data_IF_545050044870
#
_entry.id   IF_545050044870
#
_cell.length_a   1.000
_cell.length_b   1.000
_cell.length_c   1.000
_cell.angle_alpha   90.00
_cell.angle_beta   90.00
_cell.angle_gamma   90.00
#
_symmetry.space_group_name_H-M   'P 1'
#
loop_
_entity.id
_entity.type
_entity.pdbx_description
1 polymer ?
#
# COMPACT_ATOMS: atom_id res chain seq x y z
N UNK A 1 -26.67 -17.45 34.00
CA UNK A 1 -25.80 -17.96 33.36
C UNK A 1 -25.81 -17.43 32.17
N UNK A 2 -26.14 -17.15 31.39
CA UNK A 2 -26.31 -16.69 29.63
C UNK A 2 -25.77 -14.86 29.98
N UNK A 3 -26.64 -14.07 31.20
CA UNK A 3 -26.45 -12.82 31.46
C UNK A 3 -24.88 -12.84 31.71
N UNK A 4 -24.14 -13.15 32.48
CA UNK A 4 -22.61 -13.50 32.36
C UNK A 4 -21.36 -14.29 32.31
N UNK A 5 -22.21 -14.50 30.50
CA UNK A 5 -21.61 -15.34 29.55
C UNK A 5 -21.34 -13.68 28.76
N UNK A 6 -22.96 -13.26 28.67
CA UNK A 6 -23.12 -11.82 27.53
C UNK A 6 -22.13 -10.71 28.18
N UNK A 7 -22.32 -10.90 29.49
CA UNK A 7 -21.33 -9.34 29.86
C UNK A 7 -19.83 -10.01 29.85
N UNK A 8 -19.34 -10.96 29.69
CA UNK A 8 -18.34 -11.18 29.67
C UNK A 8 -16.97 -10.91 28.23
N UNK A 9 -18.33 -11.67 27.09
CA UNK A 9 -18.01 -11.19 25.97
C UNK A 9 -18.00 -9.78 25.66
N UNK A 10 -19.01 -9.05 26.01
CA UNK A 10 -19.19 -7.13 25.45
C UNK A 10 -17.89 -6.42 26.68
N UNK A 11 -17.57 -7.15 27.83
CA UNK A 11 -15.94 -6.90 28.20
C UNK A 11 -14.83 -7.19 27.51
N UNK A 12 -14.88 -8.01 26.91
CA UNK A 12 -13.60 -8.62 25.98
C UNK A 12 -13.63 -7.24 24.59
N UNK A 13 -14.75 -7.18 23.92
CA UNK A 13 -14.54 -6.74 22.68
C UNK A 13 -15.16 -5.16 23.31
N UNK A 14 -15.07 -4.93 24.29
CA UNK A 14 -14.67 -3.25 24.80
C UNK A 14 -12.89 -3.47 24.83
N UNK A 15 -12.43 -4.29 25.63
CA UNK A 15 -11.03 -4.32 25.72
C UNK A 15 -10.34 -4.17 24.24
N UNK A 16 -10.67 -5.33 23.27
CA UNK A 16 -9.76 -5.16 22.36
C UNK A 16 -10.39 -4.27 21.48
N UNK A 17 -10.99 -3.40 21.30
CA UNK A 17 -11.29 -2.15 20.95
C UNK A 17 -10.51 -1.23 21.25
N UNK A 18 -10.85 -1.26 22.18
CA UNK A 18 -9.97 0.19 22.96
C UNK A 18 -8.29 -0.09 22.50
N UNK A 19 -7.84 -1.56 22.81
CA UNK A 19 -6.03 -1.89 22.39
C UNK A 19 -5.85 -0.92 21.25
N UNK A 20 -6.78 -1.80 20.22
CA UNK A 20 -6.90 -1.22 18.80
C UNK A 20 -6.65 0.06 18.39
N UNK A 21 -7.79 1.27 18.75
CA UNK A 21 -7.52 2.14 19.06
C UNK A 21 -6.32 2.67 19.25
N UNK A 22 -5.38 2.45 20.61
CA UNK A 22 -4.31 3.00 20.93
C UNK A 22 -3.50 2.62 19.65
N UNK A 23 -3.44 1.64 18.92
CA UNK A 23 -2.68 1.09 18.06
C UNK A 23 -2.52 2.28 16.90
N UNK A 24 -3.95 2.01 16.66
CA UNK A 24 -4.43 3.15 15.35
C UNK A 24 -3.32 4.38 15.63
N UNK A 25 -3.46 4.94 17.12
CA UNK A 25 -3.18 6.58 17.18
C UNK A 25 -2.00 6.30 16.99
N UNK A 26 -1.28 5.37 17.68
CA UNK A 26 0.28 5.45 16.92
C UNK A 26 0.98 5.31 16.05
N UNK A 27 0.30 4.57 14.91
CA UNK A 27 -0.29 4.04 13.80
C UNK A 27 0.24 5.30 12.96
N UNK A 28 -0.85 6.14 13.06
CA UNK A 28 -1.54 7.63 12.11
C UNK A 28 -1.04 8.67 13.14
N UNK A 29 -0.80 9.03 14.13
CA UNK A 29 0.16 10.14 14.38
C UNK A 29 1.23 10.77 13.60
N UNK A 30 2.10 10.20 13.16
CA UNK A 30 2.79 10.89 11.96
C UNK A 30 2.82 11.77 11.05
N UNK A 31 1.24 11.65 10.84
CA UNK A 31 0.41 11.88 9.92
C UNK A 31 -0.42 12.93 9.89
N UNK A 32 -0.94 13.47 11.12
CA UNK A 32 -1.72 14.24 11.51
C UNK A 32 -0.07 15.77 12.30
N UNK A 33 -1.10 16.82 12.75
CA UNK A 33 0.06 17.99 13.48
C UNK A 33 0.05 17.42 14.79
N UNK A 34 -0.86 16.36 15.59
CA UNK A 34 -0.91 16.21 16.68
C UNK A 34 -1.87 14.91 17.06
N UNK A 35 -1.37 14.35 18.18
CA UNK A 35 -2.12 13.44 18.46
C UNK A 35 -3.67 13.45 18.26
N UNK A 36 -4.42 14.97 19.43
CA UNK A 36 -5.58 14.66 19.61
C UNK A 36 -6.18 14.59 17.88
N UNK A 37 -5.58 15.19 17.19
CA UNK A 37 -6.06 15.43 15.39
C UNK A 37 -6.18 13.57 14.69
N UNK A 38 -5.18 12.70 15.35
CA UNK A 38 -5.41 11.74 14.86
C UNK A 38 -6.11 11.32 15.48
N UNK A 39 -6.87 11.06 17.15
CA UNK A 39 -7.50 10.40 17.86
C UNK A 39 -9.14 11.08 17.49
N UNK A 40 -8.93 12.20 16.97
CA UNK A 40 -10.48 12.59 16.74
C UNK A 40 -10.82 11.89 15.11
N UNK A 41 -9.79 11.77 14.23
CA UNK A 41 -10.20 11.44 12.71
C UNK A 41 -10.37 9.70 13.02
N UNK A 42 -9.70 9.30 13.84
CA UNK A 42 -9.97 7.69 14.36
C UNK A 42 -11.19 7.71 14.56
N UNK A 43 -11.98 8.78 15.42
CA UNK A 43 -13.13 8.12 16.02
C UNK A 43 -14.33 8.56 15.08
N UNK A 44 -13.65 9.81 13.92
CA UNK A 44 -14.98 9.98 13.29
C UNK A 44 -14.83 8.73 12.35
N UNK A 45 -13.76 7.80 12.01
CA UNK A 45 -14.26 6.33 10.81
C UNK A 45 -14.95 5.74 11.92
N UNK A 46 -14.74 5.31 13.05
CA UNK A 46 -15.24 3.90 13.69
C UNK A 46 -16.36 4.52 14.12
N UNK A 47 -16.77 6.02 14.72
CA UNK A 47 -18.69 5.83 15.19
C UNK A 47 -19.21 6.18 14.09
N UNK A 48 -18.78 6.14 12.37
CA UNK A 48 -19.17 6.67 11.09
C UNK A 48 -20.92 5.59 10.96
N UNK A 49 -21.64 6.02 10.60
CA UNK A 49 -23.25 5.40 10.50
C UNK A 49 -22.93 4.58 9.40
N UNK A 50 -22.31 4.88 8.37
CA UNK A 50 -21.58 3.54 7.50
C UNK A 50 -20.95 3.04 7.63
N UNK A 51 -19.89 2.19 7.57
CA UNK A 51 -19.11 0.67 7.74
C UNK A 51 -18.28 1.45 6.95
N UNK A 52 -17.95 1.86 5.75
CA UNK A 52 -17.03 1.95 4.65
C UNK A 52 -15.74 2.94 5.57
N UNK A 53 -15.66 3.80 5.85
CA UNK A 53 -14.57 4.56 6.47
C UNK A 53 -14.11 4.19 7.69
N UNK A 54 -14.75 3.35 8.35
CA UNK A 54 -14.43 1.82 9.54
C UNK A 54 -13.11 0.82 8.79
N UNK A 55 -14.06 0.61 7.99
CA UNK A 55 -13.29 -1.18 7.05
C UNK A 55 -11.91 0.01 6.17
N UNK A 56 -12.07 1.09 5.58
CA UNK A 56 -10.63 1.38 4.93
C UNK A 56 -9.84 1.79 6.01
N UNK A 57 -10.25 2.63 6.89
CA UNK A 57 -8.82 2.44 8.09
C UNK A 57 -8.53 1.62 8.54
N UNK A 58 -9.00 0.34 8.57
CA UNK A 58 -8.56 -0.78 9.01
C UNK A 58 -7.58 -1.72 8.04
N UNK A 59 -8.11 -1.89 7.07
CA UNK A 59 -7.58 -2.18 5.89
C UNK A 59 -6.61 -1.14 5.67
N UNK A 60 -6.12 0.04 6.10
CA UNK A 60 -4.51 0.54 5.79
C UNK A 60 -3.71 0.22 6.90
N UNK A 61 -4.32 0.40 8.19
CA UNK A 61 -3.45 -0.52 9.63
C UNK A 61 -3.21 -1.51 9.34
N UNK A 62 -4.09 -2.89 9.29
CA UNK A 62 -4.01 -4.21 8.65
C UNK A 62 -2.58 -4.61 7.77
N UNK A 63 -2.80 -3.72 6.63
CA UNK A 63 -1.99 -4.70 5.65
C UNK A 63 -0.38 -3.63 5.78
N UNK A 64 -0.50 -2.82 6.10
CA UNK A 64 0.65 -1.69 6.16
C UNK A 64 1.44 -2.42 7.34
N UNK A 65 0.74 -2.41 8.50
CA UNK A 65 2.02 -3.15 9.82
C UNK A 65 2.45 -4.60 9.37
N UNK A 66 1.47 -5.18 8.42
CA UNK A 66 1.94 -6.80 7.74
C UNK A 66 2.84 -6.39 7.14
N UNK A 67 2.94 -5.38 6.44
CA UNK A 67 4.13 -4.72 5.20
C UNK A 67 5.31 -4.72 6.44
N UNK A 68 5.19 -4.32 7.43
CA UNK A 68 6.22 -3.92 8.37
C UNK A 68 6.76 -4.97 8.98
N UNK A 69 5.90 -5.99 9.16
CA UNK A 69 6.27 -6.85 9.60
C UNK A 69 7.32 -8.01 8.81
N UNK A 70 6.80 -8.41 7.84
CA UNK A 70 7.79 -8.67 6.77
C UNK A 70 8.94 -8.10 7.19
N UNK A 71 8.94 -7.22 6.72
CA UNK A 71 10.13 -6.31 6.63
C UNK A 71 11.54 -6.99 7.84
N UNK A 72 11.17 -7.57 8.91
CA UNK A 72 11.45 -8.34 9.94
C UNK A 72 12.26 -9.46 10.01
N UNK A 73 11.15 -10.54 8.75
CA UNK A 73 11.81 -11.33 8.22
C UNK A 73 12.93 -11.96 7.76
N UNK A 74 13.81 -10.75 7.75
CA UNK A 74 15.28 -10.35 7.65
C UNK A 74 16.13 -12.23 7.40
N UNK A 75 16.10 -13.03 6.41
CA UNK A 75 16.56 -14.06 5.31
C UNK A 75 17.20 -13.41 4.72
N UNK A 76 18.78 -13.39 4.24
CA UNK A 76 19.23 -12.78 2.87
C UNK A 76 18.79 -13.27 1.68
N UNK A 77 17.53 -13.96 1.45
CA UNK A 77 16.92 -14.28 0.32
C UNK A 77 15.52 -13.09 0.30
N UNK A 78 15.22 -12.98 1.43
CA UNK A 78 13.76 -12.14 1.53
C UNK A 78 13.75 -10.71 1.09
N UNK A 79 13.70 -10.28 -0.19
CA UNK A 79 13.68 -9.02 -0.88
C UNK A 79 12.59 -7.86 -0.12
N UNK A 80 12.15 -7.09 -0.86
CA UNK A 80 11.24 -5.77 -0.02
C UNK A 80 10.18 -6.24 -1.36
N UNK A 81 10.27 -7.27 -1.90
CA UNK A 81 8.88 -7.12 -2.66
C UNK A 81 7.81 -7.60 -2.57
N UNK A 82 7.82 -8.11 -0.39
CA UNK A 82 6.85 -8.44 -0.15
C UNK A 82 6.10 -7.34 0.50
N UNK A 83 6.82 -6.42 1.23
CA UNK A 83 6.26 -4.78 0.96
C UNK A 83 5.68 -4.29 0.15
N UNK A 84 5.91 -4.10 -1.12
CA UNK A 84 5.64 -3.69 -1.93
C UNK A 84 4.14 -4.89 -2.28
N UNK A 85 4.08 -5.84 -2.33
CA UNK A 85 3.00 -6.84 -2.57
C UNK A 85 2.28 -5.50 -1.53
N UNK A 86 2.02 -5.80 -0.34
CA UNK A 86 0.94 -5.74 1.28
C UNK A 86 0.72 -4.12 0.84
N UNK A 87 1.97 -3.30 0.41
CA UNK A 87 1.41 -2.00 0.01
C UNK A 87 0.33 -1.63 -1.14
N UNK A 88 0.53 -2.68 -2.53
CA UNK A 88 -0.34 -2.61 -3.51
C UNK A 88 -1.70 -3.03 -3.33
N UNK A 89 -1.75 -4.23 -2.00
CA UNK A 89 -2.81 -4.90 -1.40
C UNK A 89 -3.67 -4.43 -0.82
N UNK A 90 -2.78 -3.60 -0.24
CA UNK A 90 -3.27 -2.09 0.78
C UNK A 90 -4.47 -1.02 0.40
N UNK A 91 -3.91 -0.90 -1.29
CA UNK A 91 -4.67 0.14 -2.08
C UNK A 91 -5.85 -0.69 -2.50
N UNK A 92 -5.54 -2.02 -3.27
CA UNK A 92 -6.79 -3.10 -3.65
C UNK A 92 -7.78 -3.00 -2.84
N UNK A 93 -7.27 -3.14 -1.08
CA UNK A 93 -8.47 -3.29 -0.23
C UNK A 93 -9.18 -2.21 -0.26
N UNK A 94 -8.66 -0.78 -0.06
CA UNK A 94 -9.71 0.35 0.45
C UNK A 94 -10.31 0.48 -0.76
N UNK A 95 -9.83 0.26 -1.93
CA UNK A 95 -10.74 0.68 -3.39
C UNK A 95 -12.13 -0.27 -3.01
N UNK A 96 -12.22 -1.53 -2.64
CA UNK A 96 -12.95 -2.22 -2.94
C UNK A 96 -13.94 -2.40 -1.48
N UNK A 97 -13.44 -1.70 -0.60
CA UNK A 97 -13.91 -1.40 0.74
C UNK A 97 -15.02 -0.39 0.11
N UNK A 98 -14.86 0.97 -0.47
CA UNK A 98 -16.00 1.64 -1.17
C UNK A 98 -16.59 1.47 -1.92
N UNK A 99 -16.05 0.33 -3.01
CA UNK A 99 -16.76 0.15 -4.34
C UNK A 99 -16.74 -1.70 -4.61
N UNK A 100 -17.24 -1.83 -3.73
CA UNK A 100 -17.48 -3.68 -3.97
C UNK A 100 -17.90 -4.17 -5.33
N UNK A 101 -18.60 -3.83 -6.07
CA UNK A 101 -19.29 -4.18 -7.18
C UNK A 101 -18.18 -3.26 -8.07
N UNK A 102 -17.22 -2.67 -8.30
CA UNK A 102 -16.19 -2.44 -9.08
C UNK A 102 -15.39 -3.04 -9.93
N UNK A 103 -16.31 -2.70 -11.43
CA UNK A 103 -15.47 -3.42 -12.39
C UNK A 103 -14.11 -2.83 -13.27
N UNK A 104 -13.53 -2.17 -12.13
CA UNK A 104 -12.26 -1.63 -12.98
C UNK A 104 -11.60 -2.93 -12.19
N UNK A 105 -10.26 -2.53 -13.49
CA UNK A 105 -9.09 -4.04 -13.55
C UNK A 105 -8.39 -3.31 -12.60
N UNK A 106 -8.03 -4.26 -11.55
CA UNK A 106 -6.68 -3.87 -10.80
C UNK A 106 -5.35 -3.15 -10.79
N UNK A 107 -4.94 -3.22 -12.50
CA UNK A 107 -4.17 -2.29 -12.46
C UNK A 107 -4.41 -0.63 -12.81
N UNK A 108 -5.37 -0.70 -13.35
CA UNK A 108 -6.91 0.59 -13.19
C UNK A 108 -6.58 1.11 -11.98
N UNK A 109 -7.14 0.50 -11.01
CA UNK A 109 -6.76 0.92 -9.68
C UNK A 109 -5.76 1.14 -8.98
N UNK A 110 -4.33 0.89 -9.30
CA UNK A 110 -3.55 1.04 -8.93
C UNK A 110 -3.02 2.67 -9.94
N UNK A 111 -3.31 2.40 -10.45
CA UNK A 111 -3.08 3.69 -11.64
C UNK A 111 -3.86 4.94 -10.96
N UNK A 112 -5.53 4.67 -10.64
CA UNK A 112 -5.81 5.78 -10.46
C UNK A 112 -5.67 6.42 -8.69
N UNK A 113 -5.48 5.18 -8.02
CA UNK A 113 -4.68 5.33 -6.36
C UNK A 113 -3.23 6.94 -6.50
N UNK A 114 -2.31 5.93 -7.17
CA UNK A 114 -1.16 6.85 -7.68
C UNK A 114 -1.19 8.41 -8.50
N UNK A 115 -1.93 8.32 -9.52
CA UNK A 115 -2.61 10.04 -9.52
C UNK A 115 -3.46 10.43 -8.96
N UNK A 116 -4.49 10.36 -8.35
CA UNK A 116 -5.58 10.67 -7.84
C UNK A 116 -5.52 11.07 -6.20
N UNK A 117 -4.69 10.38 -5.76
CA UNK A 117 -4.80 10.57 -3.90
C UNK A 117 -2.89 10.30 -3.61
N UNK A 118 -1.96 10.04 -4.41
CA UNK A 118 -0.72 10.41 -4.19
C UNK A 118 -0.58 12.16 -4.54
N UNK A 119 -0.55 12.69 -3.17
CA UNK A 119 -0.42 14.27 -3.51
C UNK A 119 1.17 15.12 -4.56
N UNK A 120 1.01 15.80 -5.28
CA UNK A 120 1.71 16.25 -6.76
C UNK A 120 3.46 15.90 -6.39
N UNK A 121 3.49 16.28 -5.10
CA UNK A 121 4.77 16.77 -4.68
C UNK A 121 5.69 15.02 -4.56
N UNK A 122 4.55 14.21 -4.06
CA UNK A 122 5.21 12.91 -3.74
C UNK A 122 4.78 12.35 -5.36
N UNK A 123 4.47 12.55 -5.63
CA UNK A 123 4.29 11.71 -7.53
C UNK A 123 5.28 12.15 -8.37
N UNK A 124 5.61 13.76 -8.08
CA UNK A 124 7.10 13.67 -8.95
C UNK A 124 8.20 13.75 -8.25
N UNK A 125 8.66 13.15 -6.86
CA UNK A 125 9.59 12.49 -6.13
C UNK A 125 9.36 11.35 -6.49
N UNK A 126 8.41 9.99 -6.90
CA UNK A 126 8.20 9.26 -7.31
C UNK A 126 8.78 9.04 -8.87
N UNK A 127 8.31 9.85 -9.43
CA UNK A 127 8.51 9.70 -11.29
C UNK A 127 10.25 10.17 -11.07
N UNK A 128 10.69 11.32 -10.45
CA UNK A 128 12.38 11.44 -10.30
C UNK A 128 13.22 10.17 -9.92
N UNK A 129 12.83 9.34 -8.92
CA UNK A 129 13.56 8.60 -8.25
C UNK A 129 13.93 6.77 -8.77
N UNK A 130 12.49 6.71 -9.48
CA UNK A 130 12.04 5.52 -10.26
C UNK A 130 12.11 6.05 -11.72
N UNK A 131 13.51 5.31 -12.52
CA UNK A 131 13.44 5.79 -13.78
C UNK A 131 13.26 4.23 -14.81
N UNK A 132 12.91 4.61 -15.93
CA UNK A 132 12.80 3.13 -17.09
C UNK A 132 14.02 3.24 -17.55
N UNK A 133 15.40 2.89 -17.91
CA UNK A 133 16.41 2.48 -18.18
C UNK A 133 16.32 1.80 -19.78
N UNK A 134 15.72 0.89 -20.39
CA UNK A 134 15.20 -0.03 -21.37
C UNK A 134 14.20 0.91 -22.41
N UNK A 135 14.14 2.77 -22.42
CA UNK A 135 13.70 2.84 -23.07
C UNK A 135 13.96 4.68 -23.08
N UNK A 136 14.91 5.37 -23.33
CA UNK A 136 15.99 6.35 -23.32
C UNK A 136 15.12 7.10 -23.41
N UNK A 137 14.19 7.12 -24.45
CA UNK A 137 13.42 8.35 -24.97
C UNK A 137 12.02 8.46 -24.01
N UNK A 138 11.46 7.58 -23.08
CA UNK A 138 10.41 7.42 -23.02
C UNK A 138 10.28 7.83 -21.88
N UNK A 139 9.89 9.51 -21.39
CA UNK A 139 9.66 10.01 -20.06
C UNK A 139 9.33 8.78 -19.07
N UNK A 140 9.32 8.72 -17.47
CA UNK A 140 8.94 7.88 -16.46
C UNK A 140 7.66 8.75 -16.14
N UNK A 141 6.51 8.21 -16.60
CA UNK A 141 5.11 8.82 -15.76
C UNK A 141 4.91 8.06 -14.31
N UNK A 142 3.83 8.70 -13.76
CA UNK A 142 3.20 8.32 -12.57
C UNK A 142 2.94 6.56 -12.78
N UNK A 143 2.08 6.50 -14.12
CA UNK A 143 1.41 5.29 -14.21
C UNK A 143 2.58 4.37 -14.52
N UNK A 144 3.74 5.10 -14.74
CA UNK A 144 4.30 3.96 -15.24
C UNK A 144 5.47 3.25 -13.81
N UNK A 145 5.35 4.51 -13.12
CA UNK A 145 5.57 3.91 -11.62
C UNK A 145 4.62 2.95 -11.00
N UNK A 146 3.16 3.32 -10.81
CA UNK A 146 2.21 3.00 -10.94
C UNK A 146 2.35 1.17 -11.33
N UNK A 147 2.64 1.21 -12.40
CA UNK A 147 2.70 -0.28 -13.39
C UNK A 147 4.05 -0.89 -13.10
N UNK A 148 5.05 -0.79 -12.70
CA UNK A 148 5.81 -1.18 -12.32
C UNK A 148 5.90 -2.04 -10.78
N UNK A 149 5.18 -1.12 -9.90
CA UNK A 149 4.65 -1.98 -8.57
C UNK A 149 3.61 -2.80 -8.61
N UNK A 150 2.73 -2.76 -9.48
CA UNK A 150 1.82 -3.48 -9.56
C UNK A 150 2.60 -4.85 -10.36
N UNK A 151 3.58 -4.84 -10.87
CA UNK A 151 3.72 -5.92 -11.76
C UNK A 151 5.13 -6.84 -10.61
N UNK A 152 5.58 -5.83 -9.37
CA UNK A 152 6.50 -7.00 -8.84
C UNK A 152 5.28 -7.24 -8.01
N UNK A 153 3.44 -6.42 -7.32
CA UNK A 153 2.99 -7.61 -6.53
C UNK A 153 2.34 -8.68 -7.05
N UNK A 154 2.48 -8.98 -9.01
CA UNK A 154 2.11 -9.66 -9.45
C UNK A 154 3.13 -10.86 -9.39
N UNK A 155 4.52 -10.57 -9.55
CA UNK A 155 5.85 -11.62 -9.32
C UNK A 155 4.94 -12.26 -7.75
N UNK A 156 5.11 -11.62 -6.83
CA UNK A 156 4.33 -12.25 -5.55
C UNK A 156 3.18 -13.09 -5.58
N UNK A 157 2.62 -12.54 -5.89
CA UNK A 157 0.73 -13.20 -6.21
C UNK A 157 0.44 -14.44 -6.61
N UNK A 158 1.15 -14.29 -7.75
CA UNK A 158 0.96 -14.94 -9.33
C UNK A 158 2.05 -15.91 -9.70
N UNK A 159 3.47 -15.58 -9.29
CA UNK A 159 4.66 -16.64 -9.41
C UNK A 159 5.69 -16.78 -8.28
N UNK A 160 5.11 -16.53 -7.31
CA UNK A 160 5.59 -16.77 -5.91
C UNK A 160 7.19 -15.66 -5.99
N UNK A 161 7.40 -14.97 -6.77
CA UNK A 161 8.99 -14.62 -6.66
C UNK A 161 8.96 -13.45 -5.64
N UNK A 162 9.46 -13.47 -4.39
CA UNK A 162 9.18 -12.45 -3.57
C UNK A 162 10.97 -11.40 -3.35
N UNK A 163 12.04 -12.24 -4.42
CA UNK A 163 13.31 -12.16 -4.09
C UNK A 163 13.68 -11.40 -5.19
N UNK A 164 13.25 -10.67 -5.92
CA UNK A 164 13.58 -10.13 -7.62
C UNK A 164 13.78 -8.51 -7.69
N UNK A 165 13.19 -7.68 -6.34
CA UNK A 165 13.07 -6.47 -5.98
C UNK A 165 13.39 -5.97 -4.91
N UNK A 166 14.05 -5.09 -4.85
CA UNK A 166 14.87 -4.11 -3.25
C UNK A 166 15.09 -2.75 -3.76
N UNK A 167 14.37 -2.39 -2.75
CA UNK A 167 15.16 -0.67 -2.59
C UNK A 167 16.62 -0.31 -2.26
N UNK A 168 16.91 1.09 -2.44
CA UNK A 168 18.24 0.94 -1.95
C UNK A 168 18.04 0.85 -0.52
N UNK A 169 19.40 0.64 0.25
CA UNK A 169 19.16 0.89 1.79
C UNK A 169 19.03 2.07 2.34
N UNK A 170 19.65 3.43 1.82
CA UNK A 170 19.95 4.90 1.79
C UNK A 170 19.67 5.90 1.23
N UNK A 171 19.57 6.52 1.19
CA UNK A 171 19.14 7.90 0.57
C UNK A 171 20.59 8.13 -0.48
N UNK A 172 20.46 8.66 -1.65
CA UNK A 172 21.98 8.79 -2.39
C UNK A 172 22.25 7.63 -3.10
N UNK A 173 21.79 6.10 -2.50
CA UNK A 173 22.11 4.96 -3.44
C UNK A 173 21.46 4.43 -4.41
N UNK A 174 22.14 4.22 -5.71
CA UNK A 174 20.76 3.52 -6.57
C UNK A 174 20.36 2.03 -6.74
N UNK A 175 19.77 1.64 -6.56
CA UNK A 175 19.48 -0.30 -7.33
C UNK A 175 18.58 0.04 -8.63
N UNK A 176 19.68 -0.95 -9.27
CA UNK A 176 18.83 -1.77 -10.49
C UNK A 176 17.71 -2.35 -9.94
N UNK A 177 16.93 -2.56 -10.66
CA UNK A 177 15.80 -3.23 -10.61
C UNK A 177 15.16 -3.76 -11.73
N UNK A 178 15.08 -5.31 -12.32
CA UNK A 178 14.84 -5.82 -13.24
C UNK A 178 13.61 -6.29 -12.58
N UNK A 179 12.92 -5.86 -14.11
CA UNK A 179 10.94 -6.28 -13.75
C UNK A 179 10.36 -6.73 -15.03
N UNK A 180 9.61 -7.96 -15.03
CA UNK A 180 9.10 -8.82 -16.14
C UNK A 180 8.53 -7.70 -16.62
N UNK A 181 8.10 -7.82 -18.07
CA UNK A 181 7.16 -6.97 -19.06
C UNK A 181 5.65 -7.80 -18.67
N UNK A 182 4.76 -7.39 -17.95
CA UNK A 182 3.53 -7.93 -18.01
C UNK A 182 2.69 -8.79 -18.49
N UNK A 183 3.55 -8.91 -20.24
CA UNK A 183 2.76 -10.29 -20.50
C UNK A 183 3.22 -11.40 -21.03
N UNK A 184 4.25 -11.91 -19.88
CA UNK A 184 4.71 -12.81 -19.58
C UNK A 184 4.23 -13.80 -17.95
N UNK A 185 3.07 -13.83 -18.55
CA UNK A 185 2.01 -14.73 -17.38
C UNK A 185 2.36 -16.71 -17.45
N UNK A 186 3.36 -17.09 -18.24
CA UNK A 186 3.77 -18.05 -18.68
C UNK A 186 5.04 -18.34 -17.94
N UNK A 187 5.85 -17.02 -17.12
CA UNK A 187 7.04 -17.76 -16.77
C UNK A 187 7.48 -19.01 -15.67
N UNK A 188 8.33 -19.74 -16.41
CA UNK A 188 9.16 -20.56 -15.75
C UNK A 188 10.48 -19.69 -15.80
N UNK A 189 11.18 -19.55 -14.59
CA UNK A 189 12.16 -18.77 -14.54
C UNK A 189 13.45 -18.80 -15.41
N UNK A 190 13.12 -19.73 -16.36
CA UNK A 190 13.96 -20.63 -17.00
C UNK A 190 13.86 -20.30 -18.58
N UNK A 191 12.91 -19.33 -18.74
CA UNK A 191 12.83 -19.11 -20.35
C UNK A 191 12.80 -17.61 -20.37
N UNK A 192 13.57 -16.69 -19.81
CA UNK A 192 12.88 -15.59 -19.04
C UNK A 192 14.61 -14.58 -20.10
N UNK A 193 14.45 -14.59 -21.73
CA UNK A 193 15.73 -13.84 -22.34
C UNK A 193 15.41 -12.56 -21.66
N UNK A 194 16.89 -11.82 -21.74
CA UNK A 194 17.07 -10.70 -21.44
C UNK A 194 15.86 -9.36 -22.02
N UNK A 195 15.41 -9.74 -23.16
CA UNK A 195 14.36 -8.62 -23.88
C UNK A 195 13.38 -9.10 -23.07
N UNK A 196 12.75 -9.86 -22.28
CA UNK A 196 11.96 -10.01 -21.39
C UNK A 196 11.46 -9.20 -20.52
N UNK A 197 12.72 -8.53 -20.09
CA UNK A 197 12.64 -7.53 -18.58
C UNK A 197 12.80 -6.17 -19.14
N UNK A 198 12.23 -5.09 -17.91
CA UNK A 198 12.41 -3.77 -17.66
C UNK A 198 13.08 -3.24 -17.18
N UNK A 199 14.24 -2.83 -17.53
CA UNK A 199 14.99 -2.09 -16.46
C UNK A 199 14.79 -1.17 -15.78
N UNK A 200 14.82 -1.09 -14.84
CA UNK A 200 14.37 0.35 -13.77
C UNK A 200 15.38 0.70 -12.95
N UNK A 201 16.30 1.78 -12.75
CA UNK A 201 16.74 2.75 -11.80
C UNK A 201 15.82 2.97 -10.64
N UNK A 202 15.99 2.75 -9.32
CA UNK A 202 15.23 3.34 -8.18
C UNK A 202 16.67 4.04 -7.27
N UNK A 203 16.29 4.72 -6.98
CA UNK A 203 17.50 5.84 -5.64
C UNK A 203 16.48 6.61 -4.83
N UNK A 204 14.84 5.30 -4.63
CA UNK A 204 13.80 6.18 -3.03
C UNK A 204 14.53 5.08 -2.35
N UNK A 205 14.50 5.45 -1.01
CA UNK A 205 14.05 4.23 -0.11
C UNK A 205 12.62 3.90 0.43
N UNK A 206 12.71 2.63 0.38
CA UNK A 206 11.56 1.77 1.23
C UNK A 206 10.30 2.85 1.88
N UNK A 207 10.95 3.59 2.79
CA UNK A 207 10.52 4.03 4.25
C UNK A 207 9.89 4.95 3.88
N UNK A 208 10.64 6.01 2.29
CA UNK A 208 9.96 7.24 2.14
C UNK A 208 8.65 6.47 1.04
N UNK A 209 8.49 5.32 0.51
CA UNK A 209 7.53 4.77 -0.66
C UNK A 209 6.09 4.38 0.50
N UNK A 210 6.17 4.21 1.67
CA UNK A 210 6.10 3.48 2.73
C UNK A 210 4.76 4.46 2.83
N UNK A 211 5.60 5.51 3.17
CA UNK A 211 4.93 7.09 3.54
C UNK A 211 4.21 7.32 3.25
N UNK A 212 4.48 7.39 1.59
CA UNK A 212 3.57 8.04 0.65
C UNK A 212 2.12 7.32 0.42
N UNK A 213 2.70 5.80 0.05
CA UNK A 213 1.48 4.67 0.08
C UNK A 213 0.58 5.26 1.37
N UNK A 214 0.93 5.50 2.60
CA UNK A 214 0.02 6.45 3.86
C UNK A 214 -0.63 7.22 3.30
N UNK A 215 0.51 8.36 3.56
CA UNK A 215 -0.43 9.56 2.64
C UNK A 215 -1.52 9.20 2.08
N UNK A 216 -1.57 8.47 0.89
CA UNK A 216 -2.41 8.97 -0.49
C UNK A 216 -3.69 7.36 0.48
N UNK A 217 -3.13 6.58 1.40
CA UNK A 217 -4.19 5.85 1.69
C UNK A 217 -4.89 6.80 2.47
N UNK A 218 -4.49 8.11 3.59
CA UNK A 218 -5.44 8.58 4.00
C UNK A 218 -6.11 9.78 3.60
N UNK A 219 -5.25 10.13 2.16
CA UNK A 219 -6.44 11.79 1.26
C UNK A 219 -7.73 10.38 0.50
N UNK A 220 -7.58 8.99 0.38
CA UNK A 220 -8.79 8.40 0.18
C UNK A 220 -9.58 7.75 1.02
N UNK A 221 -9.43 7.57 1.97
CA UNK A 221 -10.32 7.95 3.33
C UNK A 221 -10.76 9.05 3.44
N UNK A 222 -10.37 10.42 3.78
CA UNK A 222 -10.70 11.46 3.80
C UNK A 222 -11.79 11.82 2.62
N UNK A 223 -11.59 11.46 1.24
CA UNK A 223 -12.52 11.63 0.52
C UNK A 223 -13.76 10.60 0.89
N UNK A 224 -13.71 9.43 1.07
CA UNK A 224 -14.99 8.73 1.48
C UNK A 224 -15.52 9.33 2.76
N UNK A 225 -14.67 10.13 3.58
CA UNK A 225 -15.91 10.68 4.39
C UNK A 225 -16.33 11.69 4.13
N UNK A 226 -15.88 12.47 3.43
CA UNK A 226 -16.62 13.79 2.20
C UNK A 226 -18.09 13.01 1.62
N UNK A 227 -17.85 12.05 0.60
CA UNK A 227 -18.87 11.54 -0.22
C UNK A 227 -19.63 11.26 0.88
N UNK A 228 -19.97 10.66 2.12
CA UNK A 228 -20.79 10.55 2.48
C UNK A 228 -21.29 11.29 4.11
N UNK A 229 -20.85 12.47 4.03
CA UNK A 229 -21.32 13.57 4.55
C UNK A 229 -22.36 14.31 3.70
N UNK A 230 -22.98 14.24 2.62
CA UNK A 230 -23.86 14.39 2.12
C UNK A 230 -25.01 13.57 1.95
N UNK A 231 -24.83 12.10 2.63
CA UNK A 231 -25.88 11.07 2.42
C UNK A 231 -26.62 11.04 3.64
#
# INVERSE_FOLDING_TARGET
MDEIIAKSFEDDQKRVTEALIEELILFLAPYFKSNEEAEEFIKICEEHPNPTPKRVLHQIYRHISLSDEMAYLKTGSVKDSLQVFFWIVTIEAIFKAETPYSKLKKSEIVRNFFKDYINEADQKLLIRSISRCDKPFEKTTINTVADMFNTVRNMVAHEGIYWFFTFPEKEGNDQIGLIPKEKTSFLSIYTMGEENFSIYTVSITKEIVRDIIIKGSLNFLGKVLEDYKDN
#
